data_IF_226014302724
#
_entry.id   IF_226014302724
#
_cell.length_a   1.000
_cell.length_b   1.000
_cell.length_c   1.000
_cell.angle_alpha   90.00
_cell.angle_beta   90.00
_cell.angle_gamma   90.00
#
_symmetry.space_group_name_H-M   'P 1'
#
loop_
_entity.id
_entity.type
_entity.pdbx_description
1 polymer ?
#
# COMPACT_ATOMS: atom_id res chain seq x y z
N UNK A 1 6.99 26.46 16.91
CA UNK A 1 5.42 26.97 16.31
C UNK A 1 5.73 27.92 15.05
N UNK A 2 5.63 28.02 13.71
CA UNK A 2 6.08 28.92 12.80
C UNK A 2 5.05 30.24 13.09
N UNK A 3 6.18 31.43 12.85
CA UNK A 3 5.35 32.66 13.05
C UNK A 3 4.13 32.73 11.78
N UNK A 4 3.66 34.37 12.19
CA UNK A 4 2.50 34.41 11.17
C UNK A 4 3.80 34.37 9.79
N UNK A 5 4.69 35.63 9.90
CA UNK A 5 5.61 35.81 8.45
C UNK A 5 6.14 34.29 8.13
N UNK A 6 6.52 33.54 8.59
CA UNK A 6 6.88 32.25 7.84
C UNK A 6 5.69 31.48 7.44
N UNK A 7 4.16 31.44 7.69
CA UNK A 7 3.13 30.92 7.39
C UNK A 7 2.78 31.46 5.68
N UNK A 8 2.80 32.71 6.24
CA UNK A 8 2.52 34.02 4.80
C UNK A 8 3.55 33.78 3.64
N UNK A 9 5.02 33.36 4.11
CA UNK A 9 5.65 32.99 2.82
C UNK A 9 5.56 31.84 2.51
N UNK A 10 5.49 30.69 3.04
CA UNK A 10 4.96 29.13 2.65
C UNK A 10 3.76 29.25 1.57
N UNK A 11 2.36 29.93 2.00
CA UNK A 11 1.29 30.50 1.56
C UNK A 11 1.60 30.65 0.43
N UNK A 12 2.68 31.86 -0.03
CA UNK A 12 2.97 32.47 -1.24
C UNK A 12 3.57 31.84 -2.23
N UNK A 13 4.23 30.39 -2.09
CA UNK A 13 4.88 29.46 -2.98
C UNK A 13 3.91 28.56 -3.43
N UNK A 14 2.42 28.77 -2.46
CA UNK A 14 1.35 27.48 -3.42
C UNK A 14 1.65 27.35 -4.51
N UNK A 15 1.31 28.52 -5.41
CA UNK A 15 1.08 28.52 -6.89
C UNK A 15 2.12 28.06 -7.65
N UNK A 16 3.47 28.35 -7.00
CA UNK A 16 4.68 27.32 -7.92
C UNK A 16 4.47 26.14 -7.60
N UNK A 17 4.21 25.86 -6.46
CA UNK A 17 4.06 24.24 -6.50
C UNK A 17 3.28 23.77 -7.08
N UNK A 18 2.44 24.03 -7.41
CA UNK A 18 0.82 23.98 -8.15
C UNK A 18 1.59 23.45 -9.38
N UNK A 19 2.24 24.58 -10.12
CA UNK A 19 2.95 24.58 -11.36
C UNK A 19 4.40 23.36 -11.63
N UNK A 20 4.86 23.53 -10.50
CA UNK A 20 6.62 23.28 -10.74
C UNK A 20 6.81 22.01 -9.53
N UNK A 21 5.97 21.76 -8.65
CA UNK A 21 6.45 20.58 -7.71
C UNK A 21 6.71 19.49 -8.11
N UNK A 22 5.91 18.82 -9.28
CA UNK A 22 7.01 17.21 -9.46
C UNK A 22 8.02 17.74 -10.34
N UNK A 23 8.55 18.86 -10.70
CA UNK A 23 10.38 18.81 -11.31
C UNK A 23 10.88 19.03 -9.76
N UNK A 24 10.57 20.27 -8.92
CA UNK A 24 11.20 20.04 -7.68
C UNK A 24 11.69 18.87 -7.09
N UNK A 25 10.04 17.94 -6.88
CA UNK A 25 10.72 16.72 -6.13
C UNK A 25 11.03 16.11 -6.66
N UNK A 26 11.42 15.51 -7.92
CA UNK A 26 12.17 14.67 -9.28
C UNK A 26 13.93 15.29 -8.45
N UNK A 27 13.74 16.35 -8.87
CA UNK A 27 15.43 17.31 -8.46
C UNK A 27 15.86 16.52 -7.10
N UNK A 28 14.80 17.26 -6.15
CA UNK A 28 15.02 17.06 -4.65
C UNK A 28 15.52 14.96 -4.73
N UNK A 29 14.67 13.86 -5.06
CA UNK A 29 15.19 13.19 -5.35
C UNK A 29 16.63 12.27 -5.87
N UNK A 30 16.82 12.87 -6.52
CA UNK A 30 18.16 12.99 -7.26
C UNK A 30 19.08 13.34 -6.42
N UNK A 31 19.10 14.41 -5.93
CA UNK A 31 19.67 15.42 -5.17
C UNK A 31 20.19 13.64 -4.08
N UNK A 32 19.02 13.35 -3.48
CA UNK A 32 19.22 12.83 -1.66
C UNK A 32 19.57 11.22 -2.31
N UNK A 33 19.10 10.89 -3.71
CA UNK A 33 19.44 9.21 -3.88
C UNK A 33 20.98 9.09 -4.17
N UNK A 34 21.64 10.47 -4.86
CA UNK A 34 22.80 10.69 -5.39
C UNK A 34 24.07 10.64 -3.98
N UNK A 35 23.90 11.84 -3.13
CA UNK A 35 24.74 12.03 -2.18
C UNK A 35 24.62 10.96 -0.68
N UNK A 36 23.22 10.45 -0.16
CA UNK A 36 22.75 9.80 0.75
C UNK A 36 22.46 8.54 0.12
N UNK A 37 23.28 7.52 -0.22
CA UNK A 37 23.37 5.98 -0.45
C UNK A 37 22.89 5.13 0.45
N UNK A 38 22.82 5.51 1.82
CA UNK A 38 22.16 5.05 2.69
C UNK A 38 20.27 4.68 2.64
N UNK A 39 20.50 6.02 2.26
CA UNK A 39 18.29 6.13 2.31
C UNK A 39 18.09 4.94 0.63
N UNK A 40 18.84 4.89 0.11
CA UNK A 40 18.50 4.24 -0.94
C UNK A 40 17.56 2.89 -0.92
N UNK A 41 17.75 2.27 -0.06
CA UNK A 41 16.93 0.95 0.04
C UNK A 41 15.60 1.26 0.80
N UNK A 42 15.10 2.26 1.35
CA UNK A 42 13.70 3.21 1.62
C UNK A 42 12.76 3.14 0.36
N UNK A 43 13.70 3.60 -0.50
CA UNK A 43 12.43 3.81 -2.06
C UNK A 43 12.83 2.83 -3.21
N UNK A 44 11.55 2.73 -3.70
CA UNK A 44 11.31 1.63 -5.17
C UNK A 44 12.04 2.65 -6.08
N UNK A 45 12.95 1.94 -6.58
CA UNK A 45 13.59 2.37 -8.11
C UNK A 45 12.60 2.88 -9.04
N UNK A 46 11.50 1.61 -9.16
CA UNK A 46 10.37 1.72 -10.27
C UNK A 46 9.88 2.87 -10.32
N UNK A 47 8.85 3.01 -8.93
CA UNK A 47 8.30 4.10 -8.05
C UNK A 47 9.40 5.50 -8.80
N UNK A 48 10.26 5.63 -8.26
CA UNK A 48 11.43 6.66 -8.90
C UNK A 48 11.29 7.10 -10.72
N UNK A 49 11.56 5.57 -11.14
CA UNK A 49 11.51 5.76 -12.77
C UNK A 49 10.45 6.28 -13.34
N UNK A 50 9.37 5.65 -13.11
CA UNK A 50 7.96 6.36 -13.66
C UNK A 50 7.53 7.58 -12.85
N UNK A 51 8.52 8.48 -12.15
CA UNK A 51 7.96 9.47 -11.71
C UNK A 51 6.49 9.43 -10.42
N UNK A 52 6.00 8.50 -10.04
CA UNK A 52 4.93 8.08 -9.24
C UNK A 52 5.64 8.79 -7.57
N UNK A 53 6.93 8.23 -7.35
CA UNK A 53 7.31 8.78 -5.90
C UNK A 53 7.14 10.41 -6.01
N UNK A 54 7.97 11.18 -6.70
CA UNK A 54 8.29 12.42 -7.28
C UNK A 54 6.48 13.05 -6.73
N UNK A 55 5.79 12.55 -8.21
CA UNK A 55 4.37 13.40 -7.76
C UNK A 55 3.86 13.10 -6.35
N UNK A 56 3.85 11.84 -5.90
CA UNK A 56 2.89 11.77 -4.20
C UNK A 56 3.64 12.95 -3.25
N UNK A 57 4.98 12.61 -3.41
CA UNK A 57 6.20 14.07 -2.57
C UNK A 57 5.68 15.21 -2.41
N UNK A 58 5.18 16.06 -4.11
CA UNK A 58 4.54 17.13 -4.75
C UNK A 58 3.73 17.25 -4.05
N UNK A 59 2.23 16.61 -4.21
CA UNK A 59 1.23 16.63 -3.93
C UNK A 59 1.03 16.62 -2.33
N UNK A 60 2.08 15.55 -1.30
CA UNK A 60 2.41 15.82 -0.02
C UNK A 60 2.54 17.29 0.70
N UNK A 61 3.26 17.76 -0.36
CA UNK A 61 4.25 19.23 -0.13
C UNK A 61 3.81 20.57 -0.20
N UNK A 62 2.74 20.19 -1.95
CA UNK A 62 1.68 20.74 -1.97
C UNK A 62 0.55 21.08 -1.25
N UNK A 63 -0.30 20.13 -0.43
CA UNK A 63 -1.02 20.17 0.74
C UNK A 63 -0.68 20.49 1.85
N UNK A 64 0.00 20.07 2.30
CA UNK A 64 0.96 21.13 3.51
C UNK A 64 0.91 22.59 3.91
N UNK A 65 1.56 23.09 2.32
CA UNK A 65 1.55 24.15 2.47
C UNK A 65 0.49 24.78 2.42
N UNK A 66 -0.84 24.57 1.42
CA UNK A 66 -2.04 24.93 1.68
C UNK A 66 -3.09 25.14 2.80
N UNK A 67 -2.59 24.17 3.48
CA UNK A 67 -3.60 23.82 5.27
C UNK A 67 -2.38 24.13 6.12
N UNK A 68 -1.46 24.91 5.66
CA UNK A 68 -0.22 25.51 6.94
C UNK A 68 -0.88 25.88 8.22
N UNK A 69 -2.14 26.84 8.00
CA UNK A 69 -3.16 27.65 9.19
C UNK A 69 -4.01 26.45 9.98
N UNK A 70 -4.11 25.04 9.28
CA UNK A 70 -5.44 23.73 9.63
C UNK A 70 -4.55 22.68 9.56
N UNK A 71 -3.68 22.66 10.41
CA UNK A 71 -2.67 21.10 10.13
C UNK A 71 -4.10 19.67 10.06
N UNK A 72 -4.84 20.20 11.03
CA UNK A 72 -6.23 19.01 11.52
C UNK A 72 -6.57 18.43 10.27
N UNK A 73 -6.42 19.47 9.47
CA UNK A 73 -7.34 19.13 7.71
C UNK A 73 -6.45 17.71 6.83
N UNK A 74 -4.79 17.74 7.62
CA UNK A 74 -4.09 16.85 6.80
C UNK A 74 -4.15 15.51 7.43
N UNK A 75 -4.83 15.03 8.71
CA UNK A 75 -4.89 14.13 9.61
C UNK A 75 -5.11 12.75 8.87
N UNK A 76 -6.01 12.30 7.76
CA UNK A 76 -6.25 11.39 6.97
C UNK A 76 -4.89 11.36 5.70
N UNK A 77 -3.75 12.42 5.21
CA UNK A 77 -2.74 11.93 4.62
C UNK A 77 -1.65 11.85 5.65
N UNK A 78 -1.45 12.29 6.66
CA UNK A 78 -0.13 12.46 7.80
C UNK A 78 -0.47 10.79 8.13
N UNK A 79 -1.48 10.34 8.68
CA UNK A 79 -1.90 8.77 8.89
C UNK A 79 -1.60 8.09 7.08
N UNK A 80 -1.97 8.11 5.97
CA UNK A 80 -1.51 7.13 5.32
C UNK A 80 0.04 6.99 5.22
N UNK A 81 0.89 8.62 5.46
CA UNK A 81 2.26 8.63 5.58
C UNK A 81 3.07 7.84 6.44
N UNK A 82 2.53 8.37 7.89
CA UNK A 82 2.91 7.54 8.97
C UNK A 82 3.17 5.85 8.93
N UNK A 83 1.75 5.05 8.09
CA UNK A 83 2.04 3.84 8.45
C UNK A 83 2.99 3.33 6.95
N UNK A 84 3.00 4.20 6.02
CA UNK A 84 3.66 4.10 4.94
C UNK A 84 5.33 3.75 5.43
N UNK A 85 5.77 4.91 6.14
CA UNK A 85 6.71 4.89 7.00
C UNK A 85 7.62 4.03 8.00
N UNK A 86 6.06 3.73 9.02
CA UNK A 86 6.43 2.71 9.80
C UNK A 86 6.68 1.34 9.02
N UNK A 87 6.06 0.80 8.02
CA UNK A 87 6.43 -0.40 7.23
C UNK A 87 7.57 -0.53 6.59
N UNK A 88 8.09 0.19 6.53
CA UNK A 88 9.63 0.93 5.63
C UNK A 88 10.73 0.87 7.38
N UNK A 89 10.03 0.99 8.27
CA UNK A 89 11.25 1.58 9.11
C UNK A 89 12.09 2.85 8.99
N UNK A 90 11.35 3.96 9.12
CA UNK A 90 11.98 5.37 8.77
C UNK A 90 12.06 5.84 9.91
N UNK A 91 12.98 6.57 10.34
CA UNK A 91 14.08 6.58 11.57
C UNK A 91 14.01 8.29 11.79
N UNK A 92 14.15 8.90 12.66
CA UNK A 92 13.88 10.15 13.16
C UNK A 92 15.26 10.62 12.86
N UNK A 93 16.62 9.88 12.68
CA UNK A 93 17.78 9.97 11.92
C UNK A 93 16.99 10.55 10.09
N UNK A 94 16.42 9.71 9.40
CA UNK A 94 16.10 10.27 7.77
C UNK A 94 15.79 11.78 7.64
N UNK A 95 14.78 12.23 8.65
CA UNK A 95 14.45 13.45 8.56
C UNK A 95 15.25 14.46 8.11
N UNK A 96 16.52 14.90 8.98
CA UNK A 96 17.53 15.45 8.58
C UNK A 96 17.97 15.61 6.76
N UNK A 97 17.92 14.57 6.58
CA UNK A 97 18.63 14.19 5.14
C UNK A 97 17.58 14.20 4.34
N UNK A 98 16.54 14.69 4.57
CA UNK A 98 15.12 15.07 3.79
C UNK A 98 15.09 16.59 3.65
N UNK A 99 15.07 16.92 4.73
CA UNK A 99 15.27 18.59 4.78
C UNK A 99 16.53 18.90 4.09
N UNK A 100 17.23 18.84 4.23
CA UNK A 100 18.51 19.20 3.63
C UNK A 100 18.35 19.08 2.28
N UNK A 101 18.10 18.14 1.55
CA UNK A 101 17.89 17.99 0.05
C UNK A 101 16.19 18.40 -0.43
N UNK A 102 15.20 19.00 0.33
CA UNK A 102 14.48 19.62 0.35
C UNK A 102 14.39 20.73 -0.12
N UNK A 103 15.40 21.84 0.77
CA UNK A 103 15.47 23.24 0.93
C UNK A 103 16.75 23.70 -0.22
N UNK A 104 17.78 22.08 -0.48
CA UNK A 104 18.73 22.42 -2.01
C UNK A 104 17.78 22.60 -2.87
N UNK A 105 16.77 21.35 -2.97
CA UNK A 105 15.89 21.30 -4.29
C UNK A 105 15.26 22.54 -4.60
N UNK A 106 14.52 23.22 -3.82
CA UNK A 106 13.97 24.97 -3.60
C UNK A 106 14.48 25.47 -4.35
N UNK A 107 15.97 25.59 -3.38
CA UNK A 107 16.64 26.90 -4.06
C UNK A 107 17.22 26.58 -5.54
N UNK A 108 17.62 25.68 -5.82
CA UNK A 108 18.28 25.31 -7.16
C UNK A 108 17.43 25.53 -8.24
N UNK A 109 15.76 24.83 -8.20
CA UNK A 109 14.62 24.72 -9.02
C UNK A 109 13.95 26.07 -9.10
N UNK A 110 14.05 27.11 -7.90
CA UNK A 110 13.21 28.26 -8.04
C UNK A 110 14.18 29.20 -8.13
N UNK A 111 15.80 29.07 -8.14
CA UNK A 111 16.52 30.22 -8.40
C UNK A 111 16.36 31.09 -7.09
N UNK A 112 17.54 31.95 -6.75
CA UNK A 112 17.94 32.67 -5.67
C UNK A 112 17.25 33.86 -5.87
N UNK A 113 16.35 34.50 -6.64
CA UNK A 113 15.63 35.74 -6.94
C UNK A 113 14.20 35.05 -6.56
N UNK A 114 13.73 33.92 -6.39
CA UNK A 114 12.42 33.42 -6.00
C UNK A 114 12.99 33.00 -4.48
N UNK A 115 13.42 31.85 -4.90
CA UNK A 115 13.85 31.33 -3.19
C UNK A 115 15.02 31.78 -2.38
N UNK A 116 15.13 32.95 -1.68
CA UNK A 116 15.73 33.96 -1.29
C UNK A 116 15.59 33.32 0.39
N UNK A 117 16.75 33.62 1.11
CA UNK A 117 17.10 33.21 2.28
C UNK A 117 15.93 33.41 3.41
N UNK A 118 15.46 34.40 3.21
CA UNK A 118 13.77 34.52 3.64
C UNK A 118 12.78 33.27 3.53
N UNK A 119 12.75 32.99 2.18
CA UNK A 119 12.08 31.71 1.73
C UNK A 119 11.98 30.45 2.50
N UNK A 120 13.74 30.35 2.09
CA UNK A 120 14.62 28.78 2.44
C UNK A 120 14.28 28.93 4.17
N UNK A 121 14.38 29.97 4.91
CA UNK A 121 14.29 30.06 6.38
C UNK A 121 12.58 29.54 7.21
N UNK A 122 12.12 29.78 6.08
CA UNK A 122 10.57 29.68 6.15
C UNK A 122 10.21 28.73 5.68
N UNK A 123 10.70 27.82 4.60
CA UNK A 123 10.35 26.43 4.67
C UNK A 123 11.21 25.32 5.61
N UNK A 124 12.58 25.73 5.55
CA UNK A 124 12.80 25.21 6.89
C UNK A 124 12.66 24.71 8.22
N UNK A 125 11.78 25.88 9.01
CA UNK A 125 11.11 25.75 9.66
C UNK A 125 9.65 25.25 9.66
N UNK A 126 8.90 25.32 8.59
CA UNK A 126 7.68 24.33 8.29
C UNK A 126 8.56 22.83 7.98
N UNK A 127 8.98 22.63 7.42
CA UNK A 127 9.75 21.64 6.94
C UNK A 127 9.88 20.51 8.90
N UNK A 128 10.80 21.30 9.31
CA UNK A 128 11.01 21.18 10.60
C UNK A 128 9.55 20.34 11.26
N UNK A 129 8.50 21.31 11.16
CA UNK A 129 7.39 21.37 12.10
C UNK A 129 6.79 20.30 11.48
N UNK A 130 6.73 19.75 10.44
CA UNK A 130 6.21 18.47 9.70
C UNK A 130 6.52 17.49 10.11
N UNK A 131 8.13 17.50 10.20
CA UNK A 131 8.91 16.41 10.66
C UNK A 131 8.76 16.27 12.34
N UNK A 132 8.49 16.72 13.08
CA UNK A 132 8.26 16.76 14.38
C UNK A 132 7.03 15.83 14.74
N UNK A 133 5.67 16.27 13.93
CA UNK A 133 4.11 15.79 14.03
C UNK A 133 4.76 14.44 13.12
N UNK A 134 5.64 14.30 12.33
CA UNK A 134 5.72 12.98 11.69
C UNK A 134 6.08 11.71 12.72
N UNK A 135 7.63 12.71 12.90
CA UNK A 135 8.25 11.63 13.96
C UNK A 135 7.61 11.02 15.35
N UNK A 136 6.47 12.11 15.76
CA UNK A 136 5.78 11.66 17.16
C UNK A 136 4.54 10.87 17.02
N UNK A 137 3.84 10.95 15.65
CA UNK A 137 3.14 9.95 15.25
C UNK A 137 3.51 8.28 15.13
N UNK A 138 4.74 8.68 14.15
CA UNK A 138 5.66 7.16 13.77
C UNK A 138 6.12 6.95 15.23
N UNK A 139 6.91 7.22 16.12
CA UNK A 139 6.80 6.84 17.14
C UNK A 139 6.14 6.40 18.18
N UNK A 140 4.76 7.04 18.52
CA UNK A 140 3.52 6.65 18.91
C UNK A 140 2.90 5.32 18.25
N UNK A 141 3.50 4.75 17.25
CA UNK A 141 3.15 3.61 16.34
C UNK A 141 3.93 2.22 16.79
N UNK A 142 4.89 2.67 16.64
CA UNK A 142 6.17 2.12 16.72
C UNK A 142 5.95 1.38 18.27
N UNK A 143 5.52 2.02 19.23
CA UNK A 143 6.12 1.48 20.88
C UNK A 143 4.50 0.95 20.84
N UNK A 144 3.51 1.24 20.47
CA UNK A 144 2.35 0.41 20.19
C UNK A 144 2.01 -1.00 19.90
N UNK A 145 2.78 -0.94 18.61
CA UNK A 145 3.10 -2.31 17.83
C UNK A 145 3.83 -2.88 18.60
N UNK A 146 5.36 -2.50 19.25
CA UNK A 146 5.81 -3.12 20.26
C UNK A 146 5.73 -3.80 21.53
N UNK A 147 4.32 -3.07 21.87
CA UNK A 147 3.94 -3.63 23.14
C UNK A 147 2.43 -4.27 22.81
N UNK A 148 1.95 -4.52 21.74
CA UNK A 148 1.08 -5.98 21.49
C UNK A 148 1.66 -6.87 22.12
N UNK A 149 0.75 -7.75 22.12
CA UNK A 149 1.09 -9.16 22.20
C UNK A 149 1.50 -9.68 21.05
N UNK A 150 2.83 -10.35 21.03
CA UNK A 150 3.44 -10.88 19.99
C UNK A 150 4.37 -9.54 18.87
N UNK A 151 4.53 -8.28 19.48
CA UNK A 151 4.70 -7.91 18.46
C UNK A 151 6.09 -7.65 19.04
N UNK A 152 6.78 -6.30 18.14
CA UNK A 152 8.01 -6.36 17.86
C UNK A 152 8.43 -5.13 17.30
N UNK A 153 10.04 -4.75 17.64
CA UNK A 153 10.06 -3.39 17.03
C UNK A 153 11.72 -3.75 16.14
N UNK A 154 11.77 -3.06 14.53
CA UNK A 154 12.74 -3.56 13.94
C UNK A 154 12.49 -4.73 12.85
N UNK A 155 13.69 -4.96 12.58
CA UNK A 155 13.50 -6.20 11.78
C UNK A 155 13.57 -7.37 12.62
N UNK A 156 12.84 -8.49 12.41
CA UNK A 156 12.83 -9.60 13.39
C UNK A 156 12.87 -10.95 12.05
N UNK A 157 13.45 -12.12 12.42
CA UNK A 157 13.60 -13.16 11.53
C UNK A 157 12.67 -14.55 11.35
N UNK A 158 12.43 -14.29 10.22
CA UNK A 158 11.23 -15.46 10.11
C UNK A 158 11.77 -16.77 9.15
N UNK A 159 11.72 -18.39 9.25
CA UNK A 159 11.68 -19.10 8.66
C UNK A 159 10.72 -19.00 7.32
N UNK A 160 11.00 -19.50 6.31
CA UNK A 160 10.01 -19.64 5.08
C UNK A 160 9.94 -21.24 5.31
N UNK A 161 8.25 -21.27 5.90
CA UNK A 161 8.14 -22.78 6.50
C UNK A 161 7.68 -23.58 4.72
N UNK A 162 6.98 -22.45 3.83
CA UNK A 162 6.87 -23.39 3.09
C UNK A 162 6.73 -22.14 1.51
N UNK A 163 6.89 -23.14 0.20
CA UNK A 163 6.37 -21.81 -0.57
C UNK A 163 5.60 -22.77 -1.86
N UNK A 164 4.12 -22.00 -2.05
CA UNK A 164 3.34 -22.65 -2.68
C UNK A 164 3.07 -21.72 -4.12
N UNK A 165 3.51 -22.36 -5.49
CA UNK A 165 2.87 -21.91 -6.24
C UNK A 165 1.16 -22.07 -6.45
N UNK A 166 0.78 -20.64 -6.65
CA UNK A 166 -0.92 -20.20 -6.49
C UNK A 166 -1.34 -19.94 -8.37
N UNK A 167 -0.44 -19.37 -9.26
CA UNK A 167 -0.86 -19.13 -10.35
C UNK A 167 0.91 -19.17 -11.34
N UNK A 168 0.63 -19.15 -12.58
CA UNK A 168 1.58 -19.35 -13.32
C UNK A 168 2.51 -17.99 -12.54
N UNK A 169 1.99 -16.64 -12.31
CA UNK A 169 3.07 -15.54 -11.87
C UNK A 169 2.81 -15.33 -10.04
N UNK A 170 2.06 -16.14 -9.52
CA UNK A 170 2.14 -15.97 -7.98
C UNK A 170 2.27 -16.89 -6.88
N UNK A 171 3.16 -17.16 -6.19
CA UNK A 171 3.81 -17.61 -5.45
C UNK A 171 3.27 -17.13 -3.85
N UNK A 172 2.90 -18.15 -2.95
CA UNK A 172 2.78 -17.78 -1.89
C UNK A 172 3.81 -18.46 -0.97
N UNK A 173 4.19 -17.61 0.02
CA UNK A 173 5.57 -17.67 1.09
C UNK A 173 4.88 -17.77 2.52
N UNK A 174 4.69 -19.14 3.21
CA UNK A 174 4.42 -19.30 4.70
C UNK A 174 5.64 -19.10 5.42
N UNK A 175 5.33 -17.99 6.65
CA UNK A 175 6.50 -17.09 7.10
C UNK A 175 6.27 -17.45 8.67
N UNK A 176 7.25 -18.38 9.46
CA UNK A 176 7.14 -18.80 10.62
C UNK A 176 8.43 -17.77 11.34
N UNK A 177 8.24 -17.14 12.75
CA UNK A 177 9.43 -16.53 13.22
C UNK A 177 9.89 -17.69 13.88
N UNK A 178 11.54 -17.25 13.43
CA UNK A 178 12.67 -18.37 13.64
C UNK A 178 13.06 -18.52 15.03
N UNK A 179 12.57 -17.58 16.09
CA UNK A 179 13.00 -17.66 17.57
C UNK A 179 11.80 -18.28 17.76
N UNK A 180 10.60 -18.86 17.03
CA UNK A 180 9.97 -19.62 17.91
C UNK A 180 8.30 -18.74 19.04
N UNK A 181 9.08 -17.65 19.02
CA UNK A 181 7.54 -17.40 19.83
C UNK A 181 6.17 -16.53 18.95
N UNK A 182 5.02 -15.86 19.23
CA UNK A 182 4.10 -15.83 19.21
C UNK A 182 4.19 -14.27 17.93
N UNK A 183 3.51 -14.52 17.14
CA UNK A 183 3.57 -13.20 16.34
C UNK A 183 2.16 -11.89 16.66
N UNK A 184 2.48 -10.94 16.41
CA UNK A 184 1.21 -9.89 16.45
C UNK A 184 0.13 -10.43 15.22
N UNK A 185 -1.09 -10.76 15.52
CA UNK A 185 -2.37 -10.03 15.49
C UNK A 185 -2.43 -9.42 14.07
N UNK A 186 -2.67 -9.91 12.88
CA UNK A 186 -2.27 -9.04 12.17
C UNK A 186 -4.27 -8.37 11.70
N UNK A 187 -4.81 -7.59 11.13
CA UNK A 187 -5.80 -6.97 10.33
C UNK A 187 -6.11 -7.17 9.42
N UNK A 188 -6.97 -8.06 8.71
CA UNK A 188 -7.26 -8.43 7.54
C UNK A 188 -7.05 -7.05 6.45
N UNK A 189 -6.03 -7.24 5.31
CA UNK A 189 -5.69 -6.21 4.36
C UNK A 189 -4.41 -5.37 4.99
N UNK A 190 -4.04 -5.65 5.67
CA UNK A 190 -2.89 -5.31 6.39
C UNK A 190 -1.56 -5.79 5.39
N UNK A 191 -0.60 -4.82 4.97
CA UNK A 191 0.80 -5.75 5.01
C UNK A 191 1.87 -5.62 5.48
N UNK A 192 2.99 -6.50 4.97
CA UNK A 192 4.15 -6.54 6.20
C UNK A 192 5.53 -6.38 5.27
N UNK A 193 6.07 -5.36 5.89
CA UNK A 193 7.95 -5.03 4.98
C UNK A 193 9.12 -6.13 5.11
N UNK A 194 9.26 -6.44 4.43
CA UNK A 194 10.26 -7.15 3.77
C UNK A 194 12.07 -6.59 3.82
N UNK A 195 12.70 -6.78 4.72
CA UNK A 195 14.02 -6.65 3.96
C UNK A 195 15.16 -7.69 3.50
N UNK A 196 15.36 -7.36 2.22
CA UNK A 196 16.32 -8.43 1.76
C UNK A 196 17.46 -7.68 1.31
N UNK A 197 18.46 -8.56 0.85
CA UNK A 197 19.84 -8.19 0.49
C UNK A 197 19.98 -9.39 -0.98
N UNK A 198 19.86 -8.59 -1.95
CA UNK A 198 20.17 -9.02 -3.41
C UNK A 198 21.05 -8.33 -4.16
N UNK A 199 22.26 -9.48 -4.67
CA UNK A 199 23.55 -8.82 -5.04
C UNK A 199 23.89 -7.57 -4.13
N UNK A 200 23.86 -7.87 -2.37
CA UNK A 200 24.83 -7.09 -1.91
C UNK A 200 24.40 -5.98 -1.94
N UNK A 201 23.05 -5.56 -2.48
CA UNK A 201 22.39 -4.20 -1.65
C UNK A 201 20.89 -4.71 -1.12
N UNK A 202 20.57 -3.76 0.02
CA UNK A 202 19.50 -3.74 0.86
C UNK A 202 17.82 -3.15 -0.34
N UNK A 203 17.11 -3.99 0.48
CA UNK A 203 16.13 -2.97 -0.98
C UNK A 203 14.91 -3.84 0.56
N UNK A 204 13.85 -2.64 0.47
CA UNK A 204 12.67 -2.96 1.27
C UNK A 204 11.40 -3.19 0.25
N UNK A 205 10.51 -3.97 0.65
CA UNK A 205 9.37 -4.15 -0.39
C UNK A 205 8.50 -4.62 0.87
N UNK A 206 6.54 -4.18 0.81
CA UNK A 206 5.57 -4.12 1.30
C UNK A 206 4.83 -5.28 0.70
N UNK A 207 4.48 -6.14 0.98
CA UNK A 207 3.39 -7.33 0.74
C UNK A 207 2.83 -7.53 1.39
N UNK A 208 0.94 -7.09 1.02
CA UNK A 208 -0.17 -7.71 1.78
C UNK A 208 -0.15 -8.83 2.43
N UNK A 209 -0.62 -9.22 3.20
CA UNK A 209 -1.20 -10.39 4.18
C UNK A 209 -2.52 -11.25 3.50
N UNK A 210 -1.70 -12.25 3.07
CA UNK A 210 -2.65 -12.83 2.38
C UNK A 210 -3.48 -14.02 3.07
N UNK A 211 -3.63 -14.22 3.94
CA UNK A 211 -4.51 -15.23 4.88
C UNK A 211 -5.23 -13.98 5.88
N UNK A 212 -6.03 -14.90 6.98
CA UNK A 212 -6.54 -14.47 7.93
C UNK A 212 -5.24 -14.42 9.11
N UNK A 213 -5.50 -13.95 10.09
CA UNK A 213 -4.37 -14.00 11.07
C UNK A 213 -4.73 -15.36 12.09
N UNK A 214 -3.48 -15.96 12.73
CA UNK A 214 -3.44 -16.88 13.10
C UNK A 214 -2.57 -16.84 14.69
N UNK A 215 -1.69 -15.71 14.40
CA UNK A 215 -1.08 -15.37 15.70
C UNK A 215 0.10 -15.72 16.07
N UNK A 216 0.52 -16.88 14.64
CA UNK A 216 1.37 -18.17 14.68
C UNK A 216 2.25 -17.80 13.47
N UNK A 217 2.17 -16.97 12.35
CA UNK A 217 3.05 -16.74 11.67
C UNK A 217 1.74 -16.17 10.12
N UNK A 218 2.39 -15.76 9.16
CA UNK A 218 1.94 -14.99 8.29
C UNK A 218 2.20 -15.49 7.00
N UNK A 219 1.47 -15.04 5.75
CA UNK A 219 1.27 -15.44 4.88
C UNK A 219 1.31 -14.12 3.24
N UNK A 220 2.39 -14.01 2.73
CA UNK A 220 2.77 -13.15 1.44
C UNK A 220 2.71 -13.49 0.20
N UNK A 221 1.88 -13.45 -0.83
CA UNK A 221 1.59 -13.95 -2.14
C UNK A 221 2.18 -12.62 -2.81
N UNK A 222 3.57 -13.17 -3.67
CA UNK A 222 4.06 -12.50 -4.35
C UNK A 222 3.97 -12.74 -5.93
N UNK A 223 3.73 -11.91 -6.66
CA UNK A 223 3.34 -11.60 -8.06
C UNK A 223 4.83 -11.83 -8.99
N UNK A 224 5.80 -12.28 -9.27
CA UNK A 224 6.72 -12.36 -10.09
C UNK A 224 6.82 -11.41 -11.12
N UNK A 225 7.43 -10.32 -11.13
CA UNK A 225 7.12 -8.84 -11.93
C UNK A 225 8.35 -9.06 -13.25
N UNK A 226 8.21 -9.00 -14.30
CA UNK A 226 9.31 -9.10 -15.38
C UNK A 226 10.67 -8.32 -14.94
N UNK A 227 10.48 -7.40 -14.48
CA UNK A 227 11.68 -6.76 -14.37
C UNK A 227 11.87 -6.40 -12.68
N UNK A 228 11.19 -6.81 -11.81
CA UNK A 228 10.92 -7.32 -10.58
C UNK A 228 12.44 -7.57 -9.36
N UNK A 229 13.09 -6.90 -9.35
CA UNK A 229 14.63 -7.29 -8.24
C UNK A 229 13.89 -8.09 -7.40
N UNK A 230 12.88 -7.66 -5.96
CA UNK A 230 12.33 -8.58 -5.11
C UNK A 230 11.71 -9.46 -5.55
N UNK A 231 10.91 -9.42 -6.15
CA UNK A 231 9.65 -10.37 -6.88
C UNK A 231 10.82 -11.65 -7.51
N UNK A 232 11.67 -11.19 -8.53
CA UNK A 232 12.38 -12.37 -8.99
C UNK A 232 13.14 -13.18 -7.98
N UNK A 233 13.83 -12.72 -7.21
CA UNK A 233 15.28 -12.76 -6.05
C UNK A 233 13.88 -13.92 -5.02
N UNK A 234 12.71 -13.06 -4.22
CA UNK A 234 11.88 -14.18 -4.00
C UNK A 234 11.38 -15.81 -4.45
N UNK A 235 11.12 -15.58 -6.05
CA UNK A 235 10.75 -16.85 -7.18
C UNK A 235 11.68 -17.76 -7.02
N UNK A 236 12.98 -17.28 -7.23
CA UNK A 236 14.12 -18.19 -8.00
C UNK A 236 15.33 -18.21 -7.29
N UNK A 237 15.44 -17.51 -5.32
CA UNK A 237 16.52 -17.86 -4.92
C UNK A 237 16.00 -18.29 -3.73
N UNK A 238 14.77 -17.77 -2.78
CA UNK A 238 14.39 -18.02 -1.68
C UNK A 238 13.72 -19.22 -1.78
N UNK A 239 14.36 -20.25 -1.02
CA UNK A 239 13.69 -21.46 -0.60
C UNK A 239 12.82 -22.02 1.16
N UNK A 240 12.35 -22.79 1.25
CA UNK A 240 12.00 -23.27 2.09
C UNK A 240 13.16 -23.99 3.12
N UNK A 241 13.12 -23.10 4.43
CA UNK A 241 14.07 -23.25 5.08
C UNK A 241 14.86 -21.64 5.65
N UNK A 242 15.09 -20.81 4.43
CA UNK A 242 15.74 -19.58 4.13
C UNK A 242 14.79 -18.84 5.42
N UNK A 243 15.87 -17.70 5.97
CA UNK A 243 14.88 -16.64 6.57
C UNK A 243 15.15 -15.40 5.74
N UNK A 244 14.29 -14.74 6.61
CA UNK A 244 13.87 -13.44 5.60
C UNK A 244 13.49 -12.34 6.88
N UNK A 245 14.14 -11.10 6.81
CA UNK A 245 13.95 -9.99 8.06
C UNK A 245 12.46 -9.49 7.67
N UNK A 246 11.40 -9.59 8.19
CA UNK A 246 10.26 -8.84 7.97
C UNK A 246 9.83 -8.02 9.44
N UNK A 247 9.35 -6.70 8.97
CA UNK A 247 8.78 -5.35 10.05
C UNK A 247 7.64 -5.92 10.30
N UNK A 248 7.25 -5.06 11.42
CA UNK A 248 5.41 -5.65 12.26
C UNK A 248 4.74 -5.56 10.68
N UNK A 249 3.41 -6.18 10.96
CA UNK A 249 2.47 -5.36 9.91
C UNK A 249 1.96 -3.97 10.31
N UNK A 250 1.81 -3.44 9.17
CA UNK A 250 1.16 -2.14 9.14
C UNK A 250 -0.16 -1.84 8.44
N UNK A 251 -0.18 -1.31 7.82
CA UNK A 251 -1.44 -0.55 6.75
C UNK A 251 -2.67 -0.30 7.46
N UNK A 252 -3.85 0.66 7.45
CA UNK A 252 -5.15 1.26 7.32
C UNK A 252 -5.99 1.09 6.59
N UNK A 253 -5.92 0.11 5.83
CA UNK A 253 -6.66 -0.61 4.63
C UNK A 253 -7.22 -2.00 5.20
N UNK A 254 -8.24 -1.85 6.01
CA UNK A 254 -8.10 -2.84 6.84
C UNK A 254 -9.73 -2.77 7.07
N UNK A 255 -10.34 -4.43 7.03
CA UNK A 255 -11.88 -5.23 7.26
C UNK A 255 -12.32 -4.25 8.43
N UNK A 256 -13.65 -3.47 8.08
CA UNK A 256 -14.16 -3.36 8.95
C UNK A 256 -15.14 -4.19 9.17
N UNK A 257 -15.32 -3.87 10.77
CA UNK A 257 -16.13 -5.09 11.66
C UNK A 257 -17.48 -4.44 11.08
N UNK A 258 -18.33 -5.59 11.26
CA UNK A 258 -20.04 -5.18 11.04
C UNK A 258 -20.77 -6.73 10.26
N UNK A 259 -22.47 -6.02 10.04
CA UNK A 259 -23.27 -7.01 9.65
C UNK A 259 -23.49 -6.69 7.47
N UNK A 260 -23.29 -5.56 7.68
CA UNK A 260 -23.59 -5.32 6.15
C UNK A 260 -22.48 -5.93 5.44
N UNK A 261 -23.78 -6.44 3.87
CA UNK A 261 -22.64 -7.88 3.11
C UNK A 261 -21.60 -7.25 2.62
N UNK A 262 -20.49 -7.96 2.41
CA UNK A 262 -19.25 -7.22 2.34
C UNK A 262 -19.06 -7.90 0.83
N UNK A 263 -18.72 -6.47 0.00
CA UNK A 263 -18.05 -6.86 -1.62
C UNK A 263 -16.32 -6.70 -2.33
N UNK A 264 -15.64 -7.73 -2.19
CA UNK A 264 -14.71 -7.90 -2.31
C UNK A 264 -14.27 -7.69 -3.89
N UNK A 265 -13.57 -6.48 -4.63
CA UNK A 265 -13.22 -6.93 -6.30
C UNK A 265 -11.87 -6.72 -6.47
N UNK A 266 -11.12 -7.24 -6.96
CA UNK A 266 -9.63 -7.92 -7.17
C UNK A 266 -9.52 -7.63 -8.65
N UNK A 267 -8.29 -6.86 -9.07
CA UNK A 267 -7.73 -7.75 -10.21
C UNK A 267 -6.28 -8.11 -10.33
N UNK A 268 -6.05 -9.13 -10.71
CA UNK A 268 -4.54 -9.68 -10.71
C UNK A 268 -4.09 -10.32 -9.32
N UNK A 269 -2.81 -9.44 -8.42
CA UNK A 269 -2.41 -9.73 -7.39
C UNK A 269 -2.98 -8.92 -6.29
N UNK A 270 -4.22 -7.89 -6.68
CA UNK A 270 -5.12 -7.60 -5.68
C UNK A 270 -5.74 -7.89 -5.23
N UNK A 271 -5.77 -9.82 -5.41
CA UNK A 271 -6.60 -10.64 -4.69
C UNK A 271 -5.94 -10.96 -3.50
N UNK A 272 -4.69 -10.96 -3.39
CA UNK A 272 -3.89 -10.88 -1.89
C UNK A 272 -4.96 -10.24 -0.28
N UNK A 273 -5.00 -9.04 -0.48
CA UNK A 273 -5.90 -8.31 0.93
C UNK A 273 -7.19 -8.97 0.34
N UNK A 274 -7.82 -8.87 -0.37
CA UNK A 274 -9.26 -9.59 -0.58
C UNK A 274 -9.02 -10.80 0.00
N UNK A 275 -7.91 -11.93 -0.17
CA UNK A 275 -8.73 -13.18 -0.29
C UNK A 275 -7.95 -13.11 1.55
N UNK A 276 -7.29 -12.59 2.19
CA UNK A 276 -7.49 -12.41 3.83
C UNK A 276 -8.53 -11.73 4.56
N UNK A 277 -9.38 -10.70 3.43
CA UNK A 277 -10.65 -10.07 4.09
C UNK A 277 -11.59 -11.54 4.00
N UNK A 278 -12.21 -12.14 2.75
CA UNK A 278 -12.92 -13.49 2.55
C UNK A 278 -12.91 -13.63 3.67
N UNK A 279 -11.51 -14.80 3.87
CA UNK A 279 -11.42 -15.58 4.90
C UNK A 279 -11.12 -14.99 6.27
N UNK A 280 -11.74 -14.10 6.69
CA UNK A 280 -11.73 -13.50 7.92
C UNK A 280 -12.76 -13.45 8.05
N UNK A 281 -13.89 -12.97 7.38
CA UNK A 281 -15.24 -12.78 7.76
C UNK A 281 -15.85 -14.03 7.36
N UNK A 282 -15.30 -15.36 6.69
CA UNK A 282 -16.04 -16.43 6.45
C UNK A 282 -15.50 -17.03 7.93
N UNK A 283 -14.96 -16.95 8.73
CA UNK A 283 -14.56 -17.47 9.71
C UNK A 283 -15.40 -17.00 11.08
N UNK A 284 -15.72 -15.59 11.16
CA UNK A 284 -16.32 -14.52 12.07
C UNK A 284 -18.00 -15.23 11.51
N UNK A 285 -18.37 -15.27 10.54
CA UNK A 285 -19.80 -15.63 10.17
C UNK A 285 -20.65 -14.60 10.58
N UNK A 286 -21.67 -14.42 10.16
CA UNK A 286 -22.60 -13.02 10.47
C UNK A 286 -22.95 -12.23 9.51
N UNK A 287 -22.11 -12.17 7.80
CA UNK A 287 -22.47 -11.63 6.66
C UNK A 287 -22.35 -12.40 5.59
N UNK A 288 -22.85 -11.79 4.91
CA UNK A 288 -22.79 -12.23 3.31
C UNK A 288 -21.74 -11.48 2.49
N UNK A 289 -21.54 -12.49 1.75
CA UNK A 289 -19.63 -11.72 1.04
C UNK A 289 -20.05 -12.31 -0.16
N UNK A 290 -19.51 -11.23 -1.17
CA UNK A 290 -19.40 -11.23 -2.71
C UNK A 290 -18.29 -11.38 -3.28
N UNK A 291 -17.47 -11.94 -3.87
CA UNK A 291 -15.75 -11.97 -4.16
C UNK A 291 -15.71 -12.00 -5.61
N UNK A 292 -15.35 -10.71 -6.08
CA UNK A 292 -15.34 -10.80 -7.86
C UNK A 292 -13.86 -10.59 -7.58
N UNK A 293 -13.50 -11.34 -9.01
CA UNK A 293 -11.52 -11.21 -9.23
C UNK A 293 -11.75 -11.16 -10.73
N UNK A 294 -11.10 -10.43 -11.48
CA UNK A 294 -10.40 -10.36 -12.61
C UNK A 294 -9.03 -10.85 -12.83
N UNK A 295 -8.79 -11.52 -13.95
CA UNK A 295 -7.66 -12.34 -13.93
C UNK A 295 -7.30 -12.31 -15.78
N UNK A 296 -6.28 -12.35 -16.30
CA UNK A 296 -5.69 -11.89 -17.90
C UNK A 296 -6.44 -13.32 -17.98
N UNK A 297 -6.11 -14.70 -17.59
CA UNK A 297 -7.00 -16.17 -17.98
C UNK A 297 -6.57 -16.84 -16.71
N UNK A 298 -6.61 -17.97 -17.04
CA UNK A 298 -7.11 -19.27 -16.45
C UNK A 298 -5.55 -19.64 -15.53
N UNK A 299 -4.55 -19.41 -16.05
CA UNK A 299 -2.97 -19.40 -15.62
C UNK A 299 -2.74 -18.47 -14.42
N UNK A 300 -3.12 -17.19 -14.78
CA UNK A 300 -3.07 -16.15 -14.44
C UNK A 300 -3.48 -16.23 -12.70
N UNK A 301 -4.83 -16.69 -12.93
CA UNK A 301 -5.99 -16.82 -11.63
C UNK A 301 -5.27 -17.52 -10.17
N UNK A 302 -4.50 -16.74 -9.55
CA UNK A 302 -3.90 -17.41 -8.40
C UNK A 302 -5.74 -17.89 -7.03
N UNK A 303 -5.49 -18.88 -6.28
CA UNK A 303 -6.26 -19.26 -5.54
C UNK A 303 -7.50 -19.78 -6.01
N UNK A 304 -7.55 -20.28 -7.03
CA UNK A 304 -8.70 -20.63 -7.77
C UNK A 304 -9.49 -21.93 -6.91
N UNK A 305 -8.75 -23.03 -6.48
CA UNK A 305 -8.83 -24.14 -5.25
C UNK A 305 -10.02 -23.50 -3.99
N UNK A 306 -9.27 -22.71 -3.64
CA UNK A 306 -9.69 -21.93 -2.14
C UNK A 306 -11.28 -21.66 -2.42
N UNK A 307 -10.79 -20.11 -3.45
CA UNK A 307 -12.30 -20.05 -3.45
C UNK A 307 -13.34 -20.67 -4.26
N UNK A 308 -12.98 -22.00 -4.55
CA UNK A 308 -14.41 -22.78 -4.95
C UNK A 308 -14.43 -23.97 -3.86
N UNK A 309 -13.71 -24.66 -2.81
CA UNK A 309 -13.81 -24.48 -1.90
C UNK A 309 -14.71 -24.22 -0.36
N UNK A 310 -14.59 -22.59 -0.33
CA UNK A 310 -14.97 -21.61 -0.04
C UNK A 310 -16.78 -21.55 -0.57
N UNK A 311 -17.06 -21.55 -1.78
CA UNK A 311 -18.08 -21.52 -2.61
C UNK A 311 -18.65 -22.53 -2.07
N UNK A 312 -18.30 -24.26 -1.58
CA UNK A 312 -18.89 -25.61 -1.41
C UNK A 312 -19.10 -25.18 -0.30
N UNK A 313 -18.48 -24.73 1.05
CA UNK A 313 -18.12 -24.71 2.21
C UNK A 313 -19.49 -23.72 2.88
N UNK A 314 -19.45 -22.43 2.46
CA UNK A 314 -20.45 -21.22 2.98
C UNK A 314 -21.21 -20.64 1.87
N UNK A 315 -22.90 -21.10 2.55
CA UNK A 315 -23.73 -20.68 1.85
C UNK A 315 -23.46 -19.27 1.63
N UNK A 316 -23.31 -17.92 2.55
CA UNK A 316 -23.22 -16.78 2.04
C UNK A 316 -21.73 -16.22 0.79
N UNK A 317 -21.41 -17.34 0.92
CA UNK A 317 -20.44 -16.73 -0.21
C UNK A 317 -20.74 -16.84 -1.53
N UNK A 318 -20.47 -15.84 -2.62
CA UNK A 318 -20.67 -16.42 -3.91
C UNK A 318 -19.25 -15.42 -4.44
N UNK A 319 -18.78 -16.32 -5.46
CA UNK A 319 -17.75 -15.94 -6.26
C UNK A 319 -18.01 -15.37 -7.84
N UNK A 320 -17.45 -14.81 -8.37
CA UNK A 320 -17.57 -14.47 -9.73
C UNK A 320 -16.06 -14.11 -10.60
N UNK A 321 -15.98 -14.56 -11.33
CA UNK A 321 -14.39 -14.67 -11.78
C UNK A 321 -15.02 -14.28 -13.49
N UNK A 322 -14.15 -13.01 -14.00
CA UNK A 322 -14.16 -12.50 -15.05
C UNK A 322 -12.57 -12.78 -15.66
N UNK A 323 -12.19 -13.47 -16.67
CA UNK A 323 -11.08 -13.49 -17.62
C UNK A 323 -11.50 -12.54 -19.21
N UNK A 324 -9.90 -12.09 -19.22
CA UNK A 324 -9.59 -10.79 -20.17
C UNK A 324 -9.86 -11.79 -21.34
N UNK A 325 -9.19 -12.70 -21.05
CA UNK A 325 -8.89 -13.41 -22.68
C UNK A 325 -9.73 -15.02 -23.00
N UNK A 326 -9.63 -14.72 -24.17
CA UNK A 326 -10.88 -16.08 -24.34
C UNK A 326 -10.00 -17.40 -23.66
N UNK A 327 -11.37 -18.38 -22.89
CA UNK A 327 -11.16 -19.24 -22.15
C UNK A 327 -10.30 -21.04 -23.02
N UNK A 328 -9.26 -21.16 -23.01
CA UNK A 328 -8.80 -22.58 -23.37
C UNK A 328 -9.87 -23.86 -22.91
N UNK A 329 -10.77 -23.67 -21.58
CA UNK A 329 -11.27 -24.82 -21.09
C UNK A 329 -12.80 -24.13 -21.18
N UNK A 330 -13.41 -24.61 -21.98
CA UNK A 330 -15.30 -24.26 -21.89
C UNK A 330 -15.76 -24.99 -20.34
N UNK A 331 -15.65 -25.88 -19.73
CA UNK A 331 -16.11 -26.05 -18.51
C UNK A 331 -16.11 -25.60 -17.47
N UNK A 332 -15.55 -24.26 -17.39
CA UNK A 332 -15.41 -23.38 -15.85
C UNK A 332 -16.45 -22.26 -16.77
N UNK A 333 -17.43 -22.15 -15.51
CA UNK A 333 -18.61 -20.72 -16.28
C UNK A 333 -18.01 -19.60 -15.51
N UNK A 334 -17.37 -18.72 -16.31
CA UNK A 334 -16.84 -17.73 -16.18
C UNK A 334 -17.26 -16.84 -17.49
N UNK A 335 -16.93 -15.80 -16.79
CA UNK A 335 -16.84 -14.07 -17.96
C UNK A 335 -15.82 -13.51 -18.50
N UNK A 336 -16.03 -13.57 -19.73
CA UNK A 336 -15.00 -13.08 -20.86
C UNK A 336 -14.90 -11.85 -20.60
N UNK A 337 -14.27 -10.71 -20.97
CA UNK A 337 -14.36 -9.76 -21.21
C UNK A 337 -13.33 -9.07 -20.16
N UNK A 338 -13.31 -7.51 -20.20
CA UNK A 338 -12.90 -6.29 -19.49
C UNK A 338 -14.04 -6.02 -18.36
N UNK A 339 -13.08 -5.57 -17.21
CA UNK A 339 -14.79 -5.25 -16.57
C UNK A 339 -16.23 -4.35 -16.63
N UNK A 340 -16.87 -4.56 -16.51
CA UNK A 340 -18.42 -3.76 -17.23
C UNK A 340 -18.93 -3.51 -15.72
N UNK A 341 -20.20 -2.41 -16.19
CA UNK A 341 -20.64 -1.77 -14.95
C UNK A 341 -22.16 -2.97 -14.73
N UNK A 342 -21.97 -3.81 -16.03
CA UNK A 342 -23.73 -4.89 -15.66
C UNK A 342 -23.17 -5.85 -15.14
N UNK A 343 -21.95 -6.22 -15.09
CA UNK A 343 -21.24 -7.61 -14.47
C UNK A 343 -21.43 -7.27 -12.26
N UNK A 344 -21.14 -5.55 -12.35
CA UNK A 344 -21.48 -5.67 -10.79
C UNK A 344 -22.72 -5.10 -10.90
N UNK A 345 -23.49 -4.62 -11.74
CA UNK A 345 -24.86 -4.38 -11.63
C UNK A 345 -26.00 -5.97 -11.18
N UNK A 346 -24.86 -7.03 -11.82
CA UNK A 346 -25.70 -8.37 -11.66
C UNK A 346 -25.78 -9.43 -10.06
N UNK A 347 -24.21 -8.69 -9.46
CA UNK A 347 -23.87 -9.48 -8.65
C UNK A 347 -23.53 -8.59 -7.36
N UNK A 348 -23.98 -7.76 -6.91
CA UNK A 348 -24.16 -6.60 -6.15
C UNK A 348 -25.19 -7.09 -5.33
N UNK A 349 -25.48 -6.82 -3.82
CA UNK A 349 -26.53 -7.02 -3.38
C UNK A 349 -27.31 -5.99 -3.59
N UNK A 350 -29.00 -6.33 -3.79
CA UNK A 350 -29.79 -5.23 -4.41
C UNK A 350 -30.01 -3.93 -3.93
N UNK A 351 -29.77 -3.75 -2.61
CA UNK A 351 -30.15 -2.99 -1.56
C UNK A 351 -28.63 -1.73 -1.67
N UNK A 352 -27.88 -2.72 -2.35
CA UNK A 352 -26.32 -1.29 -2.61
C UNK A 352 -26.14 -0.74 -0.77
N UNK A 353 -26.54 -1.35 0.22
CA UNK A 353 -26.01 -1.14 1.56
C UNK A 353 -24.74 -1.84 1.59
N UNK A 354 -23.59 -1.83 0.99
CA UNK A 354 -22.42 -2.95 1.22
C UNK A 354 -21.46 -2.18 1.57
N UNK A 355 -20.45 -2.45 2.09
CA UNK A 355 -18.74 -2.35 2.57
C UNK A 355 -17.88 -2.85 1.09
N UNK A 356 -17.88 -2.25 0.18
CA UNK A 356 -16.92 -2.61 -0.83
C UNK A 356 -14.94 -2.42 -0.92
N UNK A 357 -14.80 -3.60 -1.21
CA UNK A 357 -13.09 -3.24 -0.90
C UNK A 357 -12.52 -3.25 -2.20
N UNK A 358 -11.73 -3.21 -3.03
CA UNK A 358 -11.20 -3.19 -4.29
C UNK A 358 -9.94 -2.55 -4.34
N UNK A 359 -8.88 -3.73 -5.22
CA UNK A 359 -7.72 -3.55 -5.67
C UNK A 359 -7.20 -3.95 -7.08
N UNK A 360 -6.16 -3.21 -7.42
CA UNK A 360 -6.02 -4.38 -8.72
C UNK A 360 -5.00 -2.75 -9.58
N UNK A 361 -4.99 -3.13 -10.90
CA UNK A 361 -4.26 -2.11 -11.65
C UNK A 361 -4.99 -0.63 -11.35
N UNK A 362 -3.98 0.64 -11.44
CA UNK A 362 -5.21 1.99 -11.43
C UNK A 362 -5.83 2.18 -12.44
N UNK A 363 -5.96 2.03 -13.88
CA UNK A 363 -7.17 1.70 -14.27
C UNK A 363 -7.93 0.75 -14.31
N UNK A 364 -8.01 -0.16 -13.86
CA UNK A 364 -9.18 -1.35 -13.27
C UNK A 364 -9.74 -0.08 -11.57
N UNK A 365 -8.86 -0.05 -10.77
CA UNK A 365 -9.57 0.95 -9.67
C UNK A 365 -9.92 1.65 -10.22
N UNK A 366 -9.72 2.91 -11.00
CA UNK A 366 -10.56 4.07 -11.51
C UNK A 366 -11.68 3.79 -12.03
N UNK A 367 -11.57 2.72 -12.40
CA UNK A 367 -13.29 2.01 -13.22
C UNK A 367 -14.03 1.56 -11.82
N UNK A 368 -13.46 0.83 -11.37
CA UNK A 368 -14.61 0.15 -10.24
C UNK A 368 -14.74 1.29 -9.67
N UNK A 369 -14.35 2.19 -9.05
CA UNK A 369 -14.50 3.45 -8.34
C UNK A 369 -16.01 3.82 -8.80
N UNK A 370 -15.57 4.59 -10.00
CA UNK A 370 -16.72 4.70 -10.99
C UNK A 370 -18.13 4.34 -10.86
N UNK A 371 -17.71 3.02 -11.39
CA UNK A 371 -19.15 1.87 -11.58
C UNK A 371 -19.78 1.73 -10.10
N UNK A 372 -18.87 1.61 -8.65
CA UNK A 372 -19.62 1.29 -7.74
C UNK A 372 -21.02 2.82 -7.22
N UNK A 373 -19.92 3.76 -7.45
CA UNK A 373 -20.74 5.17 -7.46
C UNK A 373 -21.66 5.47 -7.58
N UNK A 374 -21.70 5.09 -9.79
CA UNK A 374 -23.08 4.93 -10.44
C UNK A 374 -23.87 4.12 -10.16
N UNK A 375 -23.57 2.78 -9.03
CA UNK A 375 -24.50 1.95 -8.58
C UNK A 375 -25.17 2.37 -7.64
N UNK A 376 -24.86 3.45 -7.31
CA UNK A 376 -25.17 3.91 -5.94
C UNK A 376 -24.53 3.61 -4.36
N UNK A 377 -23.40 2.84 -4.20
CA UNK A 377 -23.04 2.54 -3.10
C UNK A 377 -21.96 4.13 -3.09
N UNK A 378 -22.23 4.34 -1.74
CA UNK A 378 -21.29 5.52 -1.13
C UNK A 378 -20.14 5.75 -0.65
N UNK A 379 -19.50 6.52 -0.97
CA UNK A 379 -17.84 6.74 -1.42
C UNK A 379 -16.91 6.33 0.09
N UNK A 380 -17.72 6.15 1.26
CA UNK A 380 -17.50 6.24 2.71
C UNK A 380 -17.57 4.82 2.62
N UNK A 381 -18.31 4.12 1.93
CA UNK A 381 -18.26 2.53 1.84
C UNK A 381 -17.75 1.57 0.71
N UNK A 382 -16.50 2.71 -0.06
CA UNK A 382 -15.87 2.33 -1.01
C UNK A 382 -14.34 2.39 -0.33
N UNK A 383 -13.82 1.69 -0.24
CA UNK A 383 -12.55 1.53 -0.08
C UNK A 383 -11.58 0.86 -0.56
N UNK A 384 -10.43 1.38 -1.12
CA UNK A 384 -8.96 0.84 -1.69
C UNK A 384 -7.93 1.08 -1.59
N UNK A 385 -7.16 0.54 -1.81
CA UNK A 385 -5.36 1.00 -1.42
C UNK A 385 -4.83 0.58 -2.72
N UNK A 386 -3.27 1.33 -2.65
CA UNK A 386 -2.40 1.47 -4.32
C UNK A 386 -1.20 0.17 -3.63
N UNK A 387 -1.20 -0.29 -4.30
CA UNK A 387 0.30 -0.94 -4.52
C UNK A 387 1.44 0.15 -4.58
N UNK A 388 1.72 0.73 -4.03
CA UNK A 388 2.68 1.98 -4.66
C UNK A 388 2.48 3.51 -3.58
N UNK A 389 3.28 4.44 -3.72
CA UNK A 389 2.38 5.66 -3.69
C UNK A 389 1.19 5.80 -4.12
N UNK A 390 0.51 6.99 -2.80
CA UNK A 390 -1.22 7.26 -3.55
C UNK A 390 -1.18 8.23 -4.23
N UNK A 391 -1.75 8.03 -4.97
CA UNK A 391 -2.45 8.99 -6.55
C UNK A 391 -3.94 9.55 -6.27
N UNK A 392 -4.00 10.13 -6.75
CA UNK A 392 -5.64 10.27 -6.87
C UNK A 392 -6.42 8.89 -7.98
N UNK A 393 -7.31 8.80 -7.92
CA UNK A 393 -8.58 7.96 -8.96
C UNK A 393 -9.19 8.63 -9.45
N UNK A 394 -8.32 9.43 -10.44
CA UNK A 394 -9.42 10.44 -11.01
C UNK A 394 -10.15 9.46 -12.39
#
# INVERSE_FOLDING_TARGET
>A
MLTDIQRDIVKATVPILEVGGEALTTHFYQIMLRDYPEVRPLFNQANQANGAQPRALANAVLMYARNIDRLENLGPLASQIVNKHVALQILPEHYPIVGTCLLQAIREVLGTETATDEVIAAWGAAYQQLADILIGAEHAVYESIAAAPGGWRGGRAFKVKAKTPESAEITSFYLEPADGQPVIAHKAGQYIGLRLVVKGQEIRRNYSLSAASTGIGYRISVKKEVDGVASNYLHEQVKAGDELQLFPPSGEFTLIEGSKPLVLISGGVGITPTLAMAETALKAGGRDVVFIHYARNAEAHAFQKVVKEWQARYPQFRAHVVYNDTVADPAQPHVVGLPAVEHLQQWLPANRDVEAYFLGPKPFMAFIKRALHELGIPDEQSHYEFFGPAEALI
#
